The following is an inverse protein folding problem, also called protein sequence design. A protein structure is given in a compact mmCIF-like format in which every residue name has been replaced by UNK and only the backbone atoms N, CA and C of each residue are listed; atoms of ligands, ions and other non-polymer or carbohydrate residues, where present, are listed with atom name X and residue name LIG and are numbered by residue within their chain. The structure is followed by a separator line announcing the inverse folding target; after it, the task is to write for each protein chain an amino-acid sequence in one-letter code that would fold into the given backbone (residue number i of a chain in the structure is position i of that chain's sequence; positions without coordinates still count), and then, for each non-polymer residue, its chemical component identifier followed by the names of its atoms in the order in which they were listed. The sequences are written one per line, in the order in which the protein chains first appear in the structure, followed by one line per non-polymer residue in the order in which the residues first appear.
data_IF_440106527662
#
_entry.id   IF_440106527662
#
_cell.length_a   1.000
_cell.length_b   1.000
_cell.length_c   1.000
_cell.angle_alpha   90.00
_cell.angle_beta   90.00
_cell.angle_gamma   90.00
#
_symmetry.space_group_name_H-M   'P 1'
#
loop_
_entity.id
_entity.type
_entity.pdbx_description
1 polymer ?
#
# COMPACT_ATOMS: atom_id res chain seq x y z
N UNK A 1 14.96 5.44 9.31
CA UNK A 1 15.11 4.83 9.70
C UNK A 1 13.91 3.57 8.89
N UNK A 2 14.82 2.44 8.90
CA UNK A 2 13.88 1.02 8.20
C UNK A 2 12.78 0.64 9.39
N UNK A 3 11.32 0.63 9.34
CA UNK A 3 10.55 -0.18 10.47
C UNK A 3 10.68 -0.86 11.11
N UNK A 4 10.21 -1.22 12.35
CA UNK A 4 11.02 -1.83 12.81
C UNK A 4 8.95 -2.43 13.93
N UNK A 5 9.32 -3.95 13.86
CA UNK A 5 7.90 -4.13 14.90
C UNK A 5 7.62 -3.21 15.84
N UNK A 6 6.37 -2.97 15.66
CA UNK A 6 5.54 -1.97 16.66
C UNK A 6 5.67 -0.76 15.71
N UNK A 7 6.25 -0.35 14.68
CA UNK A 7 5.84 0.52 14.06
C UNK A 7 4.95 0.87 12.96
N UNK A 8 4.28 2.11 12.44
CA UNK A 8 3.32 2.30 11.80
C UNK A 8 3.31 2.67 10.52
N UNK A 9 3.11 2.37 9.53
CA UNK A 9 3.27 2.65 8.22
C UNK A 9 2.38 2.87 7.04
N UNK A 10 1.78 3.87 6.47
CA UNK A 10 0.86 4.44 5.97
C UNK A 10 0.97 3.89 4.46
N UNK A 11 0.27 3.30 3.86
CA UNK A 11 -0.15 2.90 2.73
C UNK A 11 -0.67 4.05 1.65
N UNK A 12 -0.90 4.61 0.38
CA UNK A 12 -1.23 5.56 -0.16
C UNK A 12 -1.28 5.05 -1.09
N UNK A 13 -2.52 4.95 -1.80
CA UNK A 13 -2.57 4.03 -3.47
C UNK A 13 -3.70 5.27 -4.07
N UNK A 14 -3.04 5.21 -5.04
CA UNK A 14 -3.83 6.04 -6.23
C UNK A 14 -4.47 5.85 -7.36
N UNK A 15 -5.41 6.16 -7.85
CA UNK A 15 -6.43 5.29 -8.65
C UNK A 15 -6.76 6.35 -9.66
N UNK A 16 -6.51 6.36 -11.11
CA UNK A 16 -6.67 7.59 -11.73
C UNK A 16 -8.06 6.72 -12.82
N UNK A 17 -9.20 7.74 -12.34
CA UNK A 17 -10.62 7.40 -13.51
C UNK A 17 -10.37 7.18 -14.39
N UNK A 18 -11.71 6.47 -15.03
CA UNK A 18 -11.80 6.56 -16.45
C UNK A 18 -13.05 6.44 -16.67
N UNK A 19 -14.18 7.20 -15.73
CA UNK A 19 -15.11 7.24 -16.33
C UNK A 19 -15.57 6.08 -15.92
N UNK A 20 -15.70 4.82 -15.49
CA UNK A 20 -16.18 3.29 -15.04
C UNK A 20 -16.66 3.15 -13.76
N UNK A 21 -17.05 2.41 -13.15
CA UNK A 21 -16.97 1.69 -11.99
C UNK A 21 -15.54 0.77 -11.75
N UNK A 22 -15.00 1.06 -10.94
CA UNK A 22 -13.57 0.33 -10.80
C UNK A 22 -13.71 -0.39 -9.12
N UNK A 23 -12.75 -1.47 -9.19
CA UNK A 23 -12.71 -2.20 -7.64
C UNK A 23 -11.44 -2.40 -7.59
N UNK A 24 -11.14 -1.77 -6.51
CA UNK A 24 -9.42 -2.12 -6.33
C UNK A 24 -9.78 -3.05 -4.68
N UNK A 25 -8.44 -4.04 -5.33
CA UNK A 25 -8.85 -5.14 -3.68
C UNK A 25 -6.99 -5.20 -3.40
N UNK A 26 -6.99 -5.04 -2.29
CA UNK A 26 -5.08 -5.33 -1.87
C UNK A 26 -5.51 -6.57 -0.27
N UNK A 27 -4.49 -7.21 -0.57
CA UNK A 27 -4.26 -8.01 0.52
C UNK A 27 -3.22 -7.69 0.77
N UNK A 28 -3.14 -7.41 2.55
CA UNK A 28 -2.36 -7.25 2.93
C UNK A 28 -1.60 -8.49 3.57
N UNK A 29 0.23 -8.67 3.30
CA UNK A 29 0.57 -10.06 3.77
C UNK A 29 1.12 -10.14 4.88
N UNK A 30 0.98 -11.23 5.82
CA UNK A 30 1.49 -11.59 7.01
C UNK A 30 2.51 -11.07 7.26
N UNK A 31 2.67 -10.52 8.92
CA UNK A 31 3.33 -9.55 9.88
C UNK A 31 2.76 -8.16 9.52
N UNK A 32 1.73 -7.71 8.82
CA UNK A 32 0.89 -6.84 9.32
C UNK A 32 0.20 -6.70 9.91
N UNK A 33 -0.43 -5.54 10.68
CA UNK A 33 -1.88 -5.47 11.76
C UNK A 33 -2.87 -5.48 10.44
N UNK A 34 -4.04 -5.25 11.11
CA UNK A 34 -5.53 -4.67 10.26
C UNK A 34 -5.37 -3.62 10.10
N UNK A 35 -5.81 -2.52 8.56
CA UNK A 35 -5.61 -1.18 8.71
C UNK A 35 -6.29 -1.03 9.85
N UNK A 36 -6.13 0.17 9.96
CA UNK A 36 -6.56 1.35 10.67
C UNK A 36 -8.08 2.09 9.79
N UNK A 37 -8.27 3.26 10.09
CA UNK A 37 -9.27 4.03 9.34
C UNK A 37 -8.36 3.80 7.75
N UNK A 38 -9.45 3.44 6.93
CA UNK A 38 -8.97 3.76 5.46
C UNK A 38 -10.15 4.92 4.88
N UNK A 39 -9.12 6.10 4.43
CA UNK A 39 -9.76 7.58 4.40
C UNK A 39 -9.84 6.77 2.88
N UNK A 40 -10.55 7.27 1.87
CA UNK A 40 -10.64 7.48 0.21
C UNK A 40 -11.32 8.75 0.12
N UNK A 41 -10.79 9.41 -1.18
CA UNK A 41 -10.75 11.28 -1.25
C UNK A 41 -12.64 10.69 -2.32
N UNK A 42 -12.99 9.47 -2.57
CA UNK A 42 -14.20 9.13 -3.21
C UNK A 42 -14.50 7.55 -2.95
N UNK A 43 -15.54 7.57 -3.18
CA UNK A 43 -15.83 5.69 -2.83
C UNK A 43 -15.91 5.62 -2.05
N UNK A 44 -15.62 3.98 -1.17
CA UNK A 44 -15.96 3.60 0.02
C UNK A 44 -15.27 2.10 -0.13
N UNK A 45 -14.48 2.21 1.16
CA UNK A 45 -13.16 1.02 1.56
C UNK A 45 -13.30 0.10 2.27
N UNK A 46 -13.74 -1.10 2.75
CA UNK A 46 -13.74 -1.91 3.21
C UNK A 46 -12.69 -2.89 3.59
N UNK A 47 -12.76 -3.58 4.58
CA UNK A 47 -11.34 -4.62 5.34
C UNK A 47 -12.22 -5.55 5.77
N UNK A 48 -12.19 -6.87 5.24
CA UNK A 48 -12.37 -8.41 5.62
C UNK A 48 -11.31 -9.08 5.99
N UNK A 49 -11.18 -9.02 7.26
CA UNK A 49 -10.04 -9.73 8.15
C UNK A 49 -10.15 -11.03 8.54
N UNK A 50 -10.83 -11.81 7.86
CA UNK A 50 -10.69 -13.40 7.13
C UNK A 50 -9.60 -13.98 6.05
N UNK A 51 -9.94 -12.53 5.42
CA UNK A 51 -8.96 -12.60 3.83
C UNK A 51 -7.90 -11.60 4.16
N UNK A 52 -7.92 -11.05 4.89
CA UNK A 52 -6.95 -9.71 5.45
C UNK A 52 -7.35 -8.95 4.13
N UNK A 53 -8.24 -8.84 3.38
CA UNK A 53 -8.59 -7.79 2.12
C UNK A 53 -9.24 -6.59 2.10
N UNK A 54 -8.74 -5.62 1.76
CA UNK A 54 -8.97 -4.45 1.52
C UNK A 54 -9.80 -4.14 0.45
N UNK A 55 -10.86 -3.89 0.35
CA UNK A 55 -11.76 -3.72 -0.87
C UNK A 55 -11.98 -2.04 -1.32
N UNK A 56 -11.75 -1.33 -2.46
CA UNK A 56 -12.46 0.01 -2.29
C UNK A 56 -13.19 0.05 -3.94
N UNK A 57 -14.17 0.95 -3.59
CA UNK A 57 -14.81 0.61 -5.02
C UNK A 57 -15.75 1.89 -5.33
N UNK A 58 -15.60 2.34 -6.28
CA UNK A 58 -15.82 3.83 -7.01
C UNK A 58 -16.00 4.10 -8.51
N UNK A 59 -16.33 5.18 -8.53
CA UNK A 59 -16.70 5.58 -10.05
C UNK A 59 -16.39 6.66 -10.69
N UNK A 60 -14.77 6.91 -10.42
CA UNK A 60 -13.83 8.37 -11.03
C UNK A 60 -14.45 9.36 -12.02
N UNK A 61 -14.44 10.21 -12.43
CA UNK A 61 -14.64 10.51 -13.71
C UNK A 61 -13.60 10.29 -14.33
N UNK A 62 -13.26 10.66 -15.39
CA UNK A 62 -11.86 10.41 -16.30
C UNK A 62 -11.31 11.85 -16.19
N UNK A 63 -9.96 11.01 -15.70
CA UNK A 63 -8.76 12.00 -15.32
C UNK A 63 -8.60 12.35 -13.87
N UNK A 64 -9.99 11.70 -13.23
CA UNK A 64 -9.99 12.19 -11.52
C UNK A 64 -8.96 11.55 -11.28
N UNK A 65 -8.22 12.10 -10.36
CA UNK A 65 -7.47 11.30 -8.67
C UNK A 65 -8.40 10.91 -7.30
N UNK A 66 -8.06 9.50 -7.51
CA UNK A 66 -8.83 9.06 -5.53
C UNK A 66 -7.34 8.99 -5.26
N UNK A 67 -7.38 9.19 -3.94
CA UNK A 67 -6.17 8.91 -3.02
C UNK A 67 -7.14 7.81 -2.00
N UNK A 68 -6.40 6.68 -1.99
CA UNK A 68 -7.07 5.88 -0.82
C UNK A 68 -5.60 5.44 0.01
N UNK A 69 -6.21 5.76 1.53
CA UNK A 69 -4.80 5.86 2.55
C UNK A 69 -5.73 4.70 3.56
N UNK A 70 -4.64 3.73 4.39
CA UNK A 70 -4.39 3.65 5.24
C UNK A 70 -3.44 3.28 6.06
N UNK A 71 -3.15 3.31 7.56
CA UNK A 71 -2.21 2.93 8.46
C UNK A 71 -2.00 1.35 8.81
N UNK A 72 -1.39 0.75 8.81
CA UNK A 72 -0.93 -0.47 9.05
C UNK A 72 0.46 -0.83 10.24
N UNK A 73 0.16 -1.70 10.93
CA UNK A 73 1.26 -1.69 11.95
C UNK A 73 1.94 -2.80 12.05
N UNK A 74 3.50 -2.73 11.63
CA UNK A 74 4.28 -4.01 11.62
C UNK A 74 4.58 -4.85 12.92
N UNK A 75 4.15 -6.34 12.33
CA UNK A 75 4.21 -7.19 13.65
C UNK A 75 5.04 -8.37 13.70
N UNK A 76 5.95 -7.97 12.61
CA UNK A 76 7.58 -9.22 12.60
C UNK A 76 8.19 -8.65 12.99
N UNK A 77 9.68 -9.29 13.64
CA UNK A 77 10.95 -9.08 13.33
C UNK A 77 11.81 -9.71 12.28
N UNK A 78 12.73 -8.12 11.51
CA UNK A 78 13.20 -7.97 10.72
C UNK A 78 14.39 -8.86 10.62
N UNK A 79 15.35 -8.85 9.74
CA UNK A 79 15.33 -8.17 8.68
C UNK A 79 14.54 -9.19 8.14
N UNK A 80 13.30 -8.62 7.16
CA UNK A 80 12.26 -9.27 6.18
C UNK A 80 11.80 -8.28 5.02
N UNK A 81 11.89 -8.62 4.18
CA UNK A 81 10.86 -7.45 2.97
C UNK A 81 9.63 -8.64 2.89
N UNK A 82 8.54 -7.59 3.65
CA UNK A 82 7.03 -7.29 3.09
C UNK A 82 6.66 -6.72 1.67
N UNK A 83 5.84 -7.60 0.89
CA UNK A 83 5.31 -6.96 -0.17
C UNK A 83 4.04 -7.18 -0.43
N UNK A 84 3.52 -5.59 -0.40
CA UNK A 84 2.10 -5.41 -0.36
C UNK A 84 1.81 -5.13 -2.30
N UNK A 85 0.92 -5.65 -2.40
CA UNK A 85 -0.21 -6.02 -3.92
C UNK A 85 -1.19 -5.51 -3.89
N UNK A 86 -1.25 -4.54 -4.78
CA UNK A 86 -3.04 -3.64 -4.60
C UNK A 86 -3.07 -4.11 -6.09
N UNK A 87 -4.36 -4.32 -6.27
CA UNK A 87 -5.03 -5.26 -7.94
C UNK A 87 -6.23 -4.17 -8.20
N UNK A 88 -5.93 -3.42 -9.59
CA UNK A 88 -7.24 -2.90 -9.78
C UNK A 88 -8.28 -3.36 -10.54
N UNK A 89 -9.50 -3.78 -10.72
CA UNK A 89 -9.76 -4.12 -11.82
C UNK A 89 -11.18 -3.37 -12.10
N UNK A 90 -11.43 -2.92 -13.35
CA UNK A 90 -12.12 -2.33 -14.44
C UNK A 90 -13.37 -2.67 -14.66
N UNK A 91 -14.68 -2.33 -15.44
CA UNK A 91 -15.65 -2.78 -15.74
C UNK A 91 -15.63 -4.24 -16.62
N UNK A 92 -14.63 -3.90 -17.96
CA UNK A 92 -14.18 -4.98 -18.55
C UNK A 92 -13.65 -6.45 -18.54
N UNK A 93 -12.72 -6.15 -16.70
CA UNK A 93 -12.52 -7.50 -16.24
C UNK A 93 -10.56 -7.15 -16.81
N UNK A 94 -10.27 -5.98 -17.31
CA UNK A 94 -8.94 -5.94 -17.23
C UNK A 94 -8.12 -5.56 -15.72
N UNK A 95 -6.94 -6.35 -15.44
CA UNK A 95 -6.30 -6.17 -14.38
C UNK A 95 -5.35 -5.19 -14.17
N UNK A 96 -4.89 -4.75 -13.69
CA UNK A 96 -3.67 -3.55 -13.17
C UNK A 96 -3.42 -4.14 -11.69
N UNK A 97 -1.88 -4.04 -11.60
CA UNK A 97 -1.60 -4.81 -10.53
C UNK A 97 0.07 -3.54 -9.97
N UNK A 98 -0.51 -3.62 -8.98
CA UNK A 98 1.01 -2.57 -8.22
C UNK A 98 1.28 -2.94 -6.78
N UNK A 99 3.01 -2.73 -6.80
CA UNK A 99 2.90 -3.74 -5.44
C UNK A 99 4.32 -2.51 -4.40
N UNK A 100 4.00 -2.10 -3.56
CA UNK A 100 4.66 -1.67 -2.50
C UNK A 100 5.37 -3.05 -1.66
N UNK A 101 6.97 -2.55 -1.00
CA UNK A 101 7.92 -3.69 -0.70
C UNK A 101 8.36 -2.61 0.56
N UNK A 102 8.12 -3.01 1.51
CA UNK A 102 8.31 -2.56 2.62
C UNK A 102 9.63 -3.62 3.43
N UNK A 103 10.94 -3.25 4.29
CA UNK A 103 11.85 -3.71 4.36
C UNK A 103 11.65 -3.64 6.23
N UNK A 104 11.49 -4.20 6.70
CA UNK A 104 11.70 -4.29 8.07
C UNK A 104 13.14 -4.58 8.37
N UNK A 105 13.49 -4.13 10.23
CA UNK A 105 14.64 -3.69 9.81
C UNK A 105 16.29 -3.78 9.09
N UNK A 106 15.95 -2.89 8.30
CA UNK A 106 17.02 -3.10 7.16
C UNK A 106 18.64 -2.58 7.52
N UNK A 107 19.49 -3.60 7.35
CA UNK A 107 20.39 -2.90 7.83
C UNK A 107 21.07 -2.05 6.76
N UNK A 108 21.71 -1.18 7.44
CA UNK A 108 22.60 0.25 6.45
C UNK A 108 23.39 -0.31 6.72
N UNK A 109 24.49 0.16 5.59
CA UNK A 109 26.13 0.22 5.21
C UNK A 109 25.80 1.52 4.47
N UNK A 110 26.82 2.46 4.81
CA UNK A 110 27.58 3.75 4.60
C UNK A 110 29.23 3.14 3.58
N UNK A 111 28.85 3.60 2.82
CA UNK A 111 30.08 3.89 1.65
C UNK A 111 30.81 5.21 2.74
N UNK A 112 32.30 4.70 2.28
CA UNK A 112 32.94 6.06 3.03
C UNK A 112 32.84 7.09 1.84
N UNK A 113 32.67 8.42 2.11
CA UNK A 113 32.52 9.49 2.15
C UNK A 113 34.34 10.42 1.56
N UNK A 114 34.72 9.99 0.41
CA UNK A 114 36.05 10.31 -0.61
C UNK A 114 35.73 12.20 -0.74
N UNK A 115 36.44 13.01 -0.12
CA UNK A 115 36.27 14.03 -0.22
C UNK A 115 37.37 14.48 -1.30
N UNK A 116 37.42 15.07 -2.45
CA UNK A 116 38.72 15.41 -3.17
C UNK A 116 38.64 17.32 -2.13
N UNK A 117 39.73 17.11 -1.69
CA UNK A 117 40.68 18.24 -1.38
C UNK A 117 40.61 18.99 -2.80
N UNK A 118 40.91 20.02 -3.32
CA UNK A 118 41.37 21.03 -4.70
C UNK A 118 42.84 21.37 -4.24
#
# INVERSE_FOLDING_TARGET
MAPSKGDAITYTMSVLGDGQPLTLTDTLPDGLSAPGSIDATLGEATYDPVRRLVTWNGTPYTGQSVMIRFPVTVQVDGPLALANTAVLTDTDGHVFTDMAITIVDAYQHYLPSVMRSY
#
